data_IF_299712705042
#
_entry.id   IF_299712705042
#
_cell.length_a   1.000
_cell.length_b   1.000
_cell.length_c   1.000
_cell.angle_alpha   90.00
_cell.angle_beta   90.00
_cell.angle_gamma   90.00
#
_symmetry.space_group_name_H-M   'P 1'
#
loop_
_entity.id
_entity.type
_entity.pdbx_description
1 polymer ?
#
# COMPACT_ATOMS: atom_id res chain seq x y z
N UNK A 1 -1.06 13.18 81.86
CA UNK A 1 0.01 13.38 80.39
C UNK A 1 -0.17 12.62 79.35
N UNK A 2 0.27 13.04 78.44
CA UNK A 2 0.27 11.94 77.33
C UNK A 2 -1.07 11.10 76.67
N UNK A 3 -1.23 11.31 74.96
CA UNK A 3 -1.81 12.00 74.09
C UNK A 3 -2.28 10.95 73.00
N UNK A 4 -3.54 11.05 72.32
CA UNK A 4 -3.76 11.01 70.92
C UNK A 4 -5.54 10.34 70.87
N UNK A 5 -6.56 10.85 70.51
CA UNK A 5 -6.61 11.25 69.37
C UNK A 5 -6.76 10.14 68.00
N UNK A 6 -7.58 9.96 67.36
CA UNK A 6 -9.12 10.41 67.16
C UNK A 6 -9.92 8.92 66.78
N UNK A 7 -11.47 9.09 66.81
CA UNK A 7 -12.16 8.25 66.34
C UNK A 7 -12.49 7.97 64.95
N UNK A 8 -12.96 6.63 65.18
CA UNK A 8 -13.97 5.40 64.12
C UNK A 8 -14.80 6.44 63.03
N UNK A 9 -14.34 6.17 61.66
CA UNK A 9 -15.07 6.50 60.32
C UNK A 9 -15.58 5.24 59.39
N UNK A 10 -16.12 4.92 60.00
CA UNK A 10 -17.86 4.83 59.11
C UNK A 10 -17.80 5.24 58.07
N UNK A 11 -17.84 3.47 57.07
CA UNK A 11 -18.43 3.61 55.81
C UNK A 11 -19.51 4.03 55.80
N UNK A 12 -20.16 4.95 54.51
CA UNK A 12 -21.13 4.74 54.15
C UNK A 12 -20.92 3.49 52.74
N UNK A 13 -21.83 2.64 52.30
CA UNK A 13 -22.06 2.02 51.50
C UNK A 13 -23.49 2.64 50.42
N UNK A 14 -22.14 3.55 49.55
CA UNK A 14 -23.39 3.92 48.26
C UNK A 14 -22.80 3.04 47.32
N UNK A 15 -23.59 2.42 47.16
CA UNK A 15 -24.17 1.22 46.34
C UNK A 15 -24.26 2.50 44.25
N UNK A 16 -23.40 2.75 43.52
CA UNK A 16 -23.93 3.09 42.55
C UNK A 16 -22.48 2.86 41.70
N UNK A 17 -23.52 1.73 40.39
CA UNK A 17 -23.09 0.98 39.92
C UNK A 17 -22.04 1.87 38.43
N UNK A 18 -21.03 0.96 38.11
CA UNK A 18 -19.91 2.04 36.81
C UNK A 18 -19.64 0.70 36.42
N UNK A 19 -20.05 0.12 35.56
CA UNK A 19 -19.46 -0.54 34.42
C UNK A 19 -20.75 -0.99 33.27
N UNK A 20 -20.20 -0.68 32.03
CA UNK A 20 -19.77 -0.72 31.14
C UNK A 20 -19.87 0.45 29.84
N UNK A 21 -19.34 0.82 29.20
CA UNK A 21 -19.45 0.87 27.56
C UNK A 21 -20.02 2.45 27.01
N UNK A 22 -19.01 3.76 26.65
CA UNK A 22 -18.96 4.79 25.92
C UNK A 22 -17.85 5.29 25.85
N UNK A 23 -17.13 5.65 24.95
CA UNK A 23 -17.36 6.90 23.73
C UNK A 23 -17.35 8.48 24.32
N UNK A 24 -16.65 8.97 25.24
CA UNK A 24 -16.42 10.06 25.33
C UNK A 24 -15.23 10.76 25.46
N UNK A 25 -14.14 10.25 24.73
CA UNK A 25 -13.02 11.35 24.64
C UNK A 25 -11.95 10.99 23.23
N UNK A 26 -12.58 11.63 22.11
CA UNK A 26 -12.66 12.58 21.67
C UNK A 26 -12.17 14.05 22.32
N UNK A 27 -11.08 13.47 22.65
CA UNK A 27 -10.14 14.91 22.96
C UNK A 27 -9.45 15.34 21.16
N UNK A 28 -10.29 16.45 20.77
CA UNK A 28 -10.40 16.85 19.18
C UNK A 28 -8.59 17.44 19.60
N UNK A 29 -7.30 16.68 19.52
CA UNK A 29 -6.89 17.08 18.49
C UNK A 29 -7.16 17.24 17.12
N UNK A 30 -7.93 18.75 16.69
CA UNK A 30 -7.92 19.42 15.18
C UNK A 30 -6.85 18.91 14.30
N UNK A 31 -7.00 18.43 12.96
CA UNK A 31 -6.63 17.82 12.32
C UNK A 31 -5.78 19.26 11.35
N UNK A 32 -5.16 20.05 11.89
CA UNK A 32 -3.90 21.10 11.66
C UNK A 32 -3.80 21.02 10.52
N UNK A 33 -4.61 20.53 9.01
CA UNK A 33 -4.37 20.51 7.61
C UNK A 33 -3.67 22.15 7.00
N UNK A 34 -2.88 22.49 8.17
CA UNK A 34 -2.27 23.54 7.38
C UNK A 34 -0.53 23.18 7.66
N UNK A 35 -0.61 22.05 6.94
CA UNK A 35 0.68 21.73 6.67
C UNK A 35 1.35 22.63 5.47
N UNK A 36 1.62 24.16 6.00
CA UNK A 36 2.17 25.42 4.72
C UNK A 36 3.33 24.96 3.99
N UNK A 37 3.35 24.68 2.81
CA UNK A 37 4.51 24.53 1.94
C UNK A 37 4.74 25.76 2.00
N UNK A 38 6.31 25.87 2.72
CA UNK A 38 6.93 26.81 2.75
C UNK A 38 7.68 26.99 1.28
N UNK A 39 8.34 27.93 1.02
CA UNK A 39 9.10 28.17 -0.16
C UNK A 39 8.56 27.63 -1.80
N UNK A 40 8.39 28.84 -2.19
CA UNK A 40 7.79 28.88 -4.32
C UNK A 40 9.56 29.13 -4.66
N UNK A 41 10.42 27.51 -4.68
CA UNK A 41 11.23 26.92 -5.21
C UNK A 41 10.96 25.65 -5.37
N UNK A 42 10.45 24.98 -6.63
CA UNK A 42 10.34 23.82 -7.04
C UNK A 42 9.67 22.53 -5.48
N UNK A 43 9.32 22.83 -4.94
CA UNK A 43 9.06 22.07 -3.84
C UNK A 43 9.07 20.58 -4.64
N UNK A 44 9.30 19.91 -3.52
CA UNK A 44 9.22 18.04 -4.49
C UNK A 44 8.20 17.35 -3.75
N UNK A 45 7.81 17.17 -4.94
CA UNK A 45 6.14 16.59 -3.78
C UNK A 45 6.77 15.18 -2.85
N UNK A 46 5.65 15.07 -2.03
CA UNK A 46 5.75 13.81 -0.97
C UNK A 46 5.75 12.49 -1.50
N UNK A 47 5.46 12.32 -2.87
CA UNK A 47 5.41 11.10 -3.41
C UNK A 47 7.06 10.93 -4.06
N UNK A 48 7.27 11.98 -5.07
CA UNK A 48 8.23 11.88 -5.22
C UNK A 48 9.55 11.70 -4.51
N UNK A 49 9.38 12.87 -2.99
CA UNK A 49 10.81 12.46 -1.92
C UNK A 49 10.79 11.01 -1.57
N UNK A 50 9.13 10.13 -1.73
CA UNK A 50 9.05 8.54 -1.61
C UNK A 50 10.14 8.07 -2.57
N UNK A 51 9.79 8.47 -3.93
CA UNK A 51 10.55 7.66 -4.96
C UNK A 51 11.93 7.50 -4.77
N UNK A 52 12.46 8.95 -4.70
CA UNK A 52 13.86 9.50 -4.14
C UNK A 52 14.28 8.49 -2.97
N UNK A 53 13.45 8.66 -2.23
CA UNK A 53 14.09 7.26 -0.62
C UNK A 53 14.29 6.02 -0.87
N UNK A 54 13.10 5.73 -2.13
CA UNK A 54 12.93 4.32 -2.41
C UNK A 54 14.68 3.75 -3.17
N UNK A 55 15.13 4.44 -4.28
CA UNK A 55 15.91 4.79 -4.98
C UNK A 55 17.62 5.09 -4.48
N UNK A 56 17.45 5.24 -3.11
CA UNK A 56 18.63 5.52 -2.06
C UNK A 56 18.81 3.98 -1.53
N UNK A 57 17.72 2.95 -1.42
CA UNK A 57 17.91 1.73 -0.81
C UNK A 57 16.94 2.17 0.42
N UNK A 58 16.07 2.90 0.52
CA UNK A 58 15.91 3.30 2.29
C UNK A 58 14.16 2.45 1.78
N UNK A 59 14.04 0.94 1.78
CA UNK A 59 13.03 0.41 2.00
C UNK A 59 12.24 0.39 3.23
N UNK A 60 12.45 0.26 4.71
CA UNK A 60 11.58 0.68 5.93
C UNK A 60 10.78 1.70 5.75
N UNK A 61 9.76 1.95 6.26
CA UNK A 61 8.86 3.16 6.46
C UNK A 61 9.67 4.05 7.85
N UNK A 62 10.38 3.67 8.72
CA UNK A 62 10.87 4.70 9.76
C UNK A 62 12.46 5.06 9.11
N UNK A 63 13.00 4.13 8.49
CA UNK A 63 13.89 4.93 7.55
C UNK A 63 13.39 5.66 6.40
N UNK A 64 12.84 5.56 5.53
CA UNK A 64 12.47 6.23 4.72
C UNK A 64 11.80 7.62 5.07
N UNK A 65 11.45 7.65 6.01
CA UNK A 65 10.60 9.35 6.43
C UNK A 65 11.46 10.07 7.06
N UNK A 66 12.54 8.78 7.57
CA UNK A 66 13.88 10.10 8.35
C UNK A 66 14.65 10.85 7.35
N UNK A 67 14.69 9.67 6.25
CA UNK A 67 15.37 10.00 5.24
C UNK A 67 15.10 11.39 4.35
N UNK A 68 13.76 11.10 4.29
CA UNK A 68 12.78 12.28 3.47
C UNK A 68 12.67 13.57 4.36
N UNK A 69 12.69 13.63 5.57
CA UNK A 69 12.89 14.75 6.68
C UNK A 69 14.13 15.62 6.75
N UNK A 70 15.02 14.52 6.64
CA UNK A 70 16.54 15.28 6.79
C UNK A 70 17.07 15.70 5.22
N UNK A 71 16.62 15.21 3.80
CA UNK A 71 16.79 15.23 2.84
C UNK A 71 16.21 16.29 2.13
N UNK A 72 14.38 16.50 2.05
CA UNK A 72 13.87 17.11 1.51
C UNK A 72 13.03 18.45 2.61
N UNK A 73 13.82 17.93 3.74
CA UNK A 73 12.46 19.01 5.12
C UNK A 73 11.16 18.25 4.93
N UNK A 74 10.93 17.55 4.48
CA UNK A 74 9.20 17.14 4.38
C UNK A 74 8.86 15.71 5.00
N UNK A 75 8.04 16.29 6.32
CA UNK A 75 7.73 15.44 7.37
C UNK A 75 6.83 14.30 6.61
N UNK A 76 6.64 13.03 6.55
CA UNK A 76 5.88 12.02 6.54
C UNK A 76 5.47 11.34 7.24
N UNK A 77 4.17 11.25 7.90
CA UNK A 77 3.85 9.59 8.49
C UNK A 77 4.65 8.50 7.87
N UNK A 78 4.90 7.27 9.27
CA UNK A 78 5.09 6.43 8.41
C UNK A 78 3.84 5.26 7.52
N UNK A 79 2.91 5.62 8.09
CA UNK A 79 1.54 5.23 7.23
C UNK A 79 1.39 5.52 5.99
N UNK A 80 1.95 6.90 5.76
CA UNK A 80 1.77 7.92 4.45
C UNK A 80 2.75 7.18 3.32
N UNK A 81 3.86 6.89 4.04
CA UNK A 81 5.09 6.16 2.84
C UNK A 81 4.79 4.65 3.16
N UNK A 82 4.01 4.11 3.53
CA UNK A 82 3.62 2.82 3.03
C UNK A 82 2.38 2.73 2.57
N UNK A 83 1.42 3.39 2.53
CA UNK A 83 0.23 3.47 1.42
C UNK A 83 1.15 4.00 -0.23
N UNK A 84 1.69 5.26 -0.02
CA UNK A 84 2.46 5.54 -0.94
C UNK A 84 3.31 4.63 -1.46
N UNK A 85 4.22 4.04 -1.31
CA UNK A 85 4.47 3.20 -1.45
C UNK A 85 3.95 1.68 -2.39
N UNK A 86 3.13 1.07 -1.73
CA UNK A 86 2.18 0.09 -1.95
C UNK A 86 1.54 0.81 -3.55
N UNK A 87 1.02 2.08 -3.55
CA UNK A 87 0.48 2.47 -4.61
C UNK A 87 1.17 2.61 -5.82
N UNK A 88 2.58 3.30 -5.50
CA UNK A 88 3.46 3.19 -6.45
C UNK A 88 3.82 1.83 -7.31
N UNK A 89 4.35 0.41 -6.14
CA UNK A 89 4.16 -0.98 -6.82
C UNK A 89 2.63 -1.60 -7.74
N UNK A 90 1.78 -0.90 -7.48
CA UNK A 90 0.62 -1.62 -7.96
C UNK A 90 0.33 -1.04 -9.03
N UNK A 91 0.70 0.67 -9.30
CA UNK A 91 0.95 1.37 -10.92
C UNK A 91 1.66 1.05 -11.70
N UNK A 92 3.34 0.47 -10.80
CA UNK A 92 3.47 -0.23 -11.90
C UNK A 92 3.61 -1.50 -12.88
N UNK A 93 2.93 -2.41 -12.06
CA UNK A 93 2.55 -3.63 -12.02
C UNK A 93 1.25 -3.57 -12.89
N UNK A 94 0.56 -2.47 -13.19
CA UNK A 94 -0.61 -1.86 -13.96
C UNK A 94 -0.17 -1.93 -15.20
N UNK A 95 0.81 -0.68 -14.58
CA UNK A 95 1.71 -0.54 -16.30
C UNK A 95 2.49 -0.97 -17.12
N UNK A 96 2.67 -2.16 -16.28
CA UNK A 96 3.22 -3.74 -17.10
C UNK A 96 2.33 -4.52 -17.68
N UNK A 97 1.00 -4.04 -17.54
CA UNK A 97 0.13 -5.63 -17.94
C UNK A 97 -1.12 -4.46 -18.95
N UNK A 98 -1.01 -3.39 -19.57
CA UNK A 98 -2.25 -2.77 -20.44
C UNK A 98 -2.12 -1.49 -20.13
N UNK A 99 -1.30 -1.15 -21.46
CA UNK A 99 -1.51 0.14 -21.83
C UNK A 99 -2.92 0.25 -22.50
N UNK A 100 -3.63 1.51 -22.03
CA UNK A 100 -5.09 1.98 -22.67
C UNK A 100 -5.71 2.45 -21.45
N UNK A 101 -5.65 3.85 -21.60
CA UNK A 101 -7.24 4.82 -20.71
C UNK A 101 -7.48 4.97 -19.27
N UNK A 102 -7.28 5.84 -18.61
CA UNK A 102 -7.90 5.98 -17.41
C UNK A 102 -9.02 6.64 -17.89
N UNK A 103 -10.44 6.56 -16.82
CA UNK A 103 -10.61 6.27 -15.50
C UNK A 103 -11.23 5.62 -15.33
N UNK A 104 -11.87 4.11 -14.40
CA UNK A 104 -13.15 4.28 -14.18
C UNK A 104 -12.93 4.07 -11.98
N UNK A 105 -13.43 4.97 -11.30
CA UNK A 105 -13.53 4.15 -10.06
C UNK A 105 -14.84 4.04 -9.89
N UNK A 106 -14.72 2.43 -9.34
CA UNK A 106 -16.07 1.83 -8.23
C UNK A 106 -15.89 0.41 -7.95
N UNK A 107 -15.17 0.41 -7.17
CA UNK A 107 -15.39 -1.20 -6.37
C UNK A 107 -15.16 -1.42 -5.57
N UNK A 108 -15.89 -0.23 -4.55
CA UNK A 108 -15.87 -0.74 -3.02
C UNK A 108 -16.07 -2.38 -2.93
N UNK A 109 -15.38 -2.99 -2.04
CA UNK A 109 -15.94 -4.66 -1.73
C UNK A 109 -16.59 -4.83 -0.82
N UNK A 110 -17.53 -4.81 -1.82
CA UNK A 110 -19.15 -4.96 -1.25
C UNK A 110 -20.04 -6.40 -1.72
N UNK A 111 -20.28 -6.96 -0.83
CA UNK A 111 -21.39 -8.03 -0.66
C UNK A 111 -21.95 -9.32 -1.85
N UNK A 112 -21.43 -10.60 -1.71
CA UNK A 112 -22.07 -10.97 -2.55
C UNK A 112 -24.10 -11.09 -2.32
N UNK A 113 -24.39 -10.87 -3.62
CA UNK A 113 -25.44 -11.39 -3.61
C UNK A 113 -25.99 -13.06 -3.90
N UNK A 114 -26.23 -13.57 -3.17
CA UNK A 114 -26.57 -15.31 -3.37
C UNK A 114 -27.95 -14.92 -4.37
N UNK A 115 -28.34 -15.59 -4.90
CA UNK A 115 -29.25 -16.33 -5.81
C UNK A 115 -30.10 -15.19 -5.99
N UNK A 116 -30.07 -15.48 -7.87
CA UNK A 116 -31.36 -14.67 -8.41
C UNK A 116 -30.95 -14.45 -10.09
N UNK A 117 -30.62 -15.68 -11.08
CA UNK A 117 -30.77 -14.94 -12.43
C UNK A 117 -30.57 -16.57 -13.15
N UNK A 118 -31.27 -17.26 -13.32
CA UNK A 118 -31.95 -18.30 -14.07
C UNK A 118 -33.15 -17.87 -15.05
N UNK A 119 -32.52 -18.26 -16.63
CA UNK A 119 -33.29 -17.81 -17.99
C UNK A 119 -32.70 -15.90 -18.26
N UNK A 120 -31.87 -16.44 -19.15
CA UNK A 120 -32.36 -15.71 -20.64
C UNK A 120 -31.37 -14.78 -21.25
N UNK A 121 -30.43 -15.16 -21.46
CA UNK A 121 -29.65 -14.35 -23.08
C UNK A 121 -28.67 -14.85 -24.45
N UNK A 122 -29.59 -15.90 -24.79
CA UNK A 122 -29.32 -16.40 -26.53
C UNK A 122 -28.19 -15.44 -27.12
N UNK A 123 -26.77 -15.48 -26.88
CA UNK A 123 -25.93 -14.67 -27.72
C UNK A 123 -24.38 -14.23 -27.14
N UNK A 124 -24.05 -15.12 -26.21
CA UNK A 124 -22.61 -14.77 -25.38
C UNK A 124 -21.86 -16.03 -26.38
N UNK A 125 -21.33 -15.16 -27.43
CA UNK A 125 -20.04 -15.83 -27.91
C UNK A 125 -19.10 -16.27 -27.14
N UNK A 126 -18.98 -18.03 -26.90
CA UNK A 126 -18.19 -18.53 -26.20
C UNK A 126 -16.68 -17.60 -25.79
N UNK A 127 -16.29 -16.89 -24.48
CA UNK A 127 -14.66 -16.59 -24.47
C UNK A 127 -14.26 -17.66 -25.83
N UNK A 128 -12.98 -17.17 -26.34
CA UNK A 128 -12.62 -18.71 -26.73
C UNK A 128 -11.39 -19.18 -25.92
N UNK A 129 -11.62 -20.46 -25.55
CA UNK A 129 -10.52 -21.04 -25.22
C UNK A 129 -8.94 -21.05 -24.76
N UNK A 130 -9.09 -20.25 -23.52
CA UNK A 130 -7.70 -20.13 -22.73
C UNK A 130 -6.59 -20.99 -23.21
N UNK A 131 -5.96 -21.11 -23.29
CA UNK A 131 -4.73 -22.29 -24.14
C UNK A 131 -3.99 -21.70 -22.93
N UNK A 132 -4.24 -23.03 -21.92
CA UNK A 132 -3.20 -23.47 -20.86
C UNK A 132 -2.15 -23.44 -21.51
N UNK A 133 -1.02 -22.70 -21.11
CA UNK A 133 0.95 -22.73 -21.22
C UNK A 133 0.67 -24.12 -21.06
N UNK A 134 1.44 -25.29 -22.49
CA UNK A 134 1.72 -26.26 -22.29
C UNK A 134 2.68 -26.46 -21.93
N UNK A 135 3.20 -26.74 -20.66
CA UNK A 135 4.42 -27.00 -19.68
C UNK A 135 5.56 -28.00 -20.86
N UNK A 136 6.51 -27.62 -21.56
CA UNK A 136 7.52 -28.52 -21.79
C UNK A 136 7.72 -29.00 -23.01
N UNK A 137 6.87 -28.05 -24.25
CA UNK A 137 7.18 -28.37 -25.48
C UNK A 137 8.28 -27.33 -25.76
N UNK A 138 9.06 -28.21 -26.54
CA UNK A 138 11.14 -27.61 -27.52
C UNK A 138 10.55 -26.53 -28.17
N UNK A 139 8.94 -26.49 -28.74
CA UNK A 139 8.98 -25.00 -29.63
C UNK A 139 8.32 -24.17 -28.61
N UNK A 140 8.41 -24.15 -27.54
CA UNK A 140 7.96 -23.17 -26.42
C UNK A 140 8.87 -22.60 -25.66
N UNK A 141 10.53 -23.30 -25.81
CA UNK A 141 11.46 -23.14 -25.28
C UNK A 141 12.16 -22.42 -26.51
N UNK A 142 11.90 -22.65 -28.10
CA UNK A 142 12.55 -21.68 -29.08
C UNK A 142 11.90 -20.55 -28.79
N UNK A 143 10.55 -20.49 -28.84
CA UNK A 143 9.45 -18.96 -28.77
C UNK A 143 10.17 -18.61 -27.43
N UNK A 144 10.44 -19.01 -26.53
CA UNK A 144 11.02 -18.19 -25.23
C UNK A 144 12.55 -17.63 -25.55
N UNK A 145 12.98 -18.28 -26.39
CA UNK A 145 14.67 -18.07 -26.58
C UNK A 145 14.38 -16.72 -27.88
N UNK A 146 13.52 -17.00 -28.43
CA UNK A 146 12.93 -15.61 -29.27
C UNK A 146 12.30 -14.62 -28.54
N UNK A 147 11.75 -14.58 -27.79
CA UNK A 147 11.17 -13.35 -26.94
C UNK A 147 12.09 -12.96 -25.88
N UNK A 148 13.11 -13.29 -25.47
CA UNK A 148 14.46 -12.71 -25.25
C UNK A 148 15.36 -11.88 -25.90
N UNK A 149 15.43 -12.24 -27.28
CA UNK A 149 16.31 -11.10 -28.24
C UNK A 149 15.71 -9.61 -27.88
N UNK A 150 14.95 -8.89 -27.95
CA UNK A 150 14.78 -7.61 -27.43
C UNK A 150 15.52 -7.62 -25.88
N UNK A 151 15.18 -8.27 -25.18
CA UNK A 151 15.94 -8.18 -23.67
C UNK A 151 17.42 -8.29 -24.45
N UNK A 152 17.79 -8.78 -24.70
CA UNK A 152 19.60 -8.65 -25.26
C UNK A 152 19.88 -7.62 -26.29
N UNK A 153 19.00 -7.12 -26.82
CA UNK A 153 19.24 -5.97 -27.19
C UNK A 153 19.15 -4.68 -26.68
N UNK A 154 18.49 -4.62 -25.79
CA UNK A 154 18.31 -3.60 -25.14
C UNK A 154 19.15 -3.24 -23.61
N UNK A 155 19.55 -4.60 -23.08
CA UNK A 155 20.20 -4.87 -21.91
C UNK A 155 22.05 -4.93 -22.26
N UNK A 156 22.27 -5.46 -23.39
CA UNK A 156 23.59 -6.36 -23.59
C UNK A 156 23.65 -7.70 -23.05
N UNK A 157 24.49 -8.66 -23.77
CA UNK A 157 24.60 -9.63 -23.63
C UNK A 157 25.38 -9.89 -22.15
N UNK A 158 26.06 -9.02 -21.64
CA UNK A 158 26.62 -8.73 -19.91
C UNK A 158 25.23 -9.20 -19.36
N UNK A 159 24.50 -8.28 -19.30
CA UNK A 159 23.44 -7.89 -18.36
C UNK A 159 23.00 -8.81 -18.11
N UNK A 160 22.58 -9.63 -19.22
CA UNK A 160 21.72 -10.97 -19.15
C UNK A 160 22.43 -11.60 -18.51
N UNK A 161 23.52 -12.06 -18.80
CA UNK A 161 24.34 -12.78 -18.05
C UNK A 161 24.70 -12.19 -16.95
N UNK A 162 24.33 -11.21 -16.37
CA UNK A 162 24.44 -11.31 -14.90
C UNK A 162 23.11 -11.27 -13.98
N UNK A 163 22.17 -11.17 -14.93
CA UNK A 163 20.86 -11.58 -14.09
C UNK A 163 20.64 -13.37 -14.14
N UNK A 164 20.99 -13.99 -15.17
CA UNK A 164 20.93 -15.74 -14.99
C UNK A 164 22.54 -15.86 -13.71
N UNK A 165 22.98 -15.28 -13.73
CA UNK A 165 24.02 -15.75 -12.42
C UNK A 165 23.73 -15.45 -11.52
N UNK A 166 22.27 -14.51 -11.27
CA UNK A 166 22.18 -13.80 -9.99
C UNK A 166 20.64 -15.25 -9.71
N UNK A 167 20.25 -15.70 -10.76
CA UNK A 167 19.14 -16.77 -10.50
C UNK A 167 19.39 -18.23 -10.84
N UNK A 168 20.36 -18.53 -11.01
CA UNK A 168 21.08 -20.39 -10.61
C UNK A 168 22.15 -20.00 -9.41
#
# INVERSE_FOLDING_TARGET
>A
MARKAAPKHVEPEDESQDLPEDQAELEATEPDDQDEPVTGGKAISKAEAIRRSLAAGHDGPQEGTAYIRREFGIEITPQHWSATRSQMKSRAAKKGNGGGDAPKPKGRPGRKPREAATKGVEGYLAPPPQQKPAVGGQGELLAAMEAMKPLVDSLGKDQVKRIVDLLG
#
